data_IF_757328638782
#
_entry.id   IF_757328638782
#
_cell.length_a   1.000
_cell.length_b   1.000
_cell.length_c   1.000
_cell.angle_alpha   90.00
_cell.angle_beta   90.00
_cell.angle_gamma   90.00
#
_symmetry.space_group_name_H-M   'P 1'
#
loop_
_entity.id
_entity.type
_entity.pdbx_description
1 polymer ?
#
# COMPACT_ATOMS: atom_id res chain seq x y z
N UNK A 1 -19.76 -22.97 11.92
CA UNK A 1 -19.37 -22.25 11.07
C UNK A 1 -17.89 -21.90 11.57
N UNK A 2 -16.87 -22.27 10.56
CA UNK A 2 -15.74 -22.10 10.36
C UNK A 2 -15.48 -20.12 10.12
N UNK A 3 -15.04 -18.66 11.00
CA UNK A 3 -14.84 -17.90 10.61
C UNK A 3 -13.70 -17.64 9.27
N UNK A 4 -14.13 -16.47 9.12
CA UNK A 4 -12.91 -16.21 7.49
C UNK A 4 -11.00 -16.29 8.34
N UNK A 5 -11.01 -16.18 9.60
CA UNK A 5 -10.02 -15.56 10.42
C UNK A 5 -9.56 -17.00 11.09
N UNK A 6 -10.39 -17.61 11.35
CA UNK A 6 -9.94 -19.24 11.57
C UNK A 6 -9.54 -20.10 10.27
N UNK A 7 -9.83 -19.83 9.07
CA UNK A 7 -9.73 -19.93 7.86
C UNK A 7 -8.42 -19.63 7.49
N UNK A 8 -7.50 -19.02 8.37
CA UNK A 8 -6.42 -18.24 8.03
C UNK A 8 -6.07 -16.82 7.37
N UNK A 9 -7.66 -16.56 7.05
CA UNK A 9 -7.34 -15.04 6.63
C UNK A 9 -7.66 -13.87 7.51
N UNK A 10 -7.03 -13.06 8.13
CA UNK A 10 -7.64 -11.85 9.49
C UNK A 10 -7.18 -10.81 8.06
N UNK A 11 -8.54 -10.06 8.02
CA UNK A 11 -8.57 -8.73 7.45
C UNK A 11 -8.17 -7.98 8.52
N UNK A 12 -8.67 -7.63 9.46
CA UNK A 12 -8.48 -6.94 10.62
C UNK A 12 -7.20 -6.72 10.82
N UNK A 13 -6.02 -7.73 11.00
CA UNK A 13 -4.76 -7.75 11.27
C UNK A 13 -3.96 -7.51 9.92
N UNK A 14 -4.28 -7.57 8.85
CA UNK A 14 -3.78 -6.88 7.51
C UNK A 14 -3.79 -5.65 7.30
N UNK A 15 -5.23 -5.05 7.92
CA UNK A 15 -5.41 -3.89 8.03
C UNK A 15 -4.97 -3.21 8.43
N UNK A 16 -4.31 -3.82 9.91
CA UNK A 16 -3.33 -2.98 10.44
C UNK A 16 -2.43 -2.84 10.11
N UNK A 17 -1.47 -4.14 9.94
CA UNK A 17 -0.03 -4.01 9.20
C UNK A 17 0.32 -3.37 8.01
N UNK A 18 -0.94 -2.95 7.34
CA UNK A 18 -1.12 -2.12 5.94
C UNK A 18 -0.74 -1.11 6.55
N UNK A 19 -1.50 0.09 7.75
CA UNK A 19 -1.35 0.85 8.62
C UNK A 19 0.09 1.12 8.82
N UNK A 20 0.69 0.31 9.25
CA UNK A 20 1.81 0.86 10.29
C UNK A 20 2.41 0.43 8.98
N UNK A 21 2.98 0.01 8.31
CA UNK A 21 3.68 -0.09 7.13
C UNK A 21 3.59 1.27 6.42
N UNK A 22 2.39 1.48 5.94
CA UNK A 22 2.16 3.26 5.29
C UNK A 22 2.51 4.15 6.25
N UNK A 23 2.12 4.02 7.53
CA UNK A 23 2.36 5.24 8.17
C UNK A 23 4.60 5.42 8.09
N UNK A 24 5.15 4.44 7.97
CA UNK A 24 6.45 4.06 8.28
C UNK A 24 7.12 4.74 7.18
N UNK A 25 6.40 4.18 5.61
CA UNK A 25 6.66 4.87 4.57
C UNK A 25 6.20 6.53 4.24
N UNK A 26 5.53 6.72 5.16
CA UNK A 26 5.34 8.60 4.87
C UNK A 26 6.46 9.67 5.83
N UNK A 27 6.89 8.52 6.79
CA UNK A 27 7.94 9.64 7.34
C UNK A 27 9.22 9.59 6.14
N UNK A 28 9.70 8.49 5.34
CA UNK A 28 10.64 8.82 4.50
C UNK A 28 9.86 10.30 3.07
N UNK A 29 8.80 10.33 2.72
CA UNK A 29 8.40 11.13 1.89
C UNK A 29 8.83 12.50 1.79
N UNK A 30 9.61 13.13 3.29
CA UNK A 30 10.19 14.25 3.19
C UNK A 30 11.76 14.26 2.29
N UNK A 31 11.98 13.42 2.47
CA UNK A 31 12.95 12.98 1.41
C UNK A 31 13.07 13.42 0.14
N UNK A 32 12.23 13.45 -0.66
CA UNK A 32 11.47 13.86 -1.93
C UNK A 32 10.94 15.10 -2.18
N UNK A 33 10.94 15.61 -1.42
CA UNK A 33 10.06 16.97 -0.96
C UNK A 33 10.68 18.01 -2.22
N UNK A 34 9.55 18.64 -3.25
CA UNK A 34 10.11 19.36 -4.50
C UNK A 34 10.61 18.48 -5.49
N UNK A 35 10.80 17.57 -5.49
CA UNK A 35 11.40 16.73 -6.68
C UNK A 35 10.38 15.94 -7.28
N UNK A 36 10.79 15.71 -8.89
CA UNK A 36 10.21 14.72 -9.65
C UNK A 36 10.39 13.46 -9.41
N UNK A 37 9.02 13.04 -9.27
CA UNK A 37 8.89 11.69 -8.56
C UNK A 37 8.33 11.70 -6.54
N UNK A 38 8.22 12.72 -6.25
CA UNK A 38 7.77 12.99 -5.11
C UNK A 38 6.56 12.12 -4.43
N UNK A 39 6.56 11.44 -3.45
CA UNK A 39 5.54 10.27 -3.26
C UNK A 39 4.35 11.18 -2.73
N UNK A 40 3.25 10.45 -3.49
CA UNK A 40 1.93 11.88 -3.23
C UNK A 40 0.92 10.58 -1.64
N UNK A 41 0.49 11.97 -1.42
CA UNK A 41 -0.12 10.94 0.35
C UNK A 41 -1.49 10.33 -0.71
N UNK A 42 -1.88 9.39 -0.33
CA UNK A 42 -2.81 8.25 -0.46
C UNK A 42 -3.44 7.75 0.64
N UNK A 43 -4.07 8.09 1.12
CA UNK A 43 -4.70 7.41 2.66
C UNK A 43 -5.63 6.18 2.01
N UNK A 44 -5.13 5.05 2.36
CA UNK A 44 -6.25 4.12 2.39
C UNK A 44 -6.00 3.43 0.77
N UNK A 45 -5.06 3.79 -0.07
CA UNK A 45 -5.06 2.97 -1.36
C UNK A 45 -4.19 2.12 -1.33
N UNK A 46 -3.90 0.97 -1.99
CA UNK A 46 -3.48 -0.11 -2.67
C UNK A 46 -1.90 0.01 -3.09
N UNK A 47 -2.04 1.28 -3.74
CA UNK A 47 -0.76 1.77 -4.88
C UNK A 47 -0.35 2.96 -4.40
N UNK A 48 1.30 3.02 -4.40
CA UNK A 48 2.06 3.41 -3.78
C UNK A 48 2.00 4.80 -5.46
N UNK A 49 2.05 6.07 -5.20
CA UNK A 49 1.52 6.55 -6.63
C UNK A 49 2.61 7.97 -6.07
N UNK A 50 3.53 8.45 -7.15
CA UNK A 50 4.55 9.31 -7.75
C UNK A 50 4.07 10.57 -8.13
N UNK A 51 4.45 11.56 -8.46
CA UNK A 51 4.67 12.76 -8.89
C UNK A 51 5.16 13.70 -9.76
N UNK A 52 4.73 13.00 -10.57
CA UNK A 52 6.10 14.25 -11.82
C UNK A 52 5.76 15.34 -12.76
N UNK A 53 4.67 15.69 -11.59
CA UNK A 53 3.87 17.16 -12.72
C UNK A 53 3.59 16.91 -13.64
N UNK A 54 3.31 16.63 -15.07
CA UNK A 54 2.20 16.16 -16.14
C UNK A 54 1.69 14.86 -15.48
N UNK A 55 2.07 13.90 -14.70
CA UNK A 55 1.54 12.49 -14.50
C UNK A 55 1.86 12.18 -13.02
N UNK A 56 1.22 11.21 -12.68
CA UNK A 56 1.29 10.62 -11.78
C UNK A 56 1.76 9.08 -12.38
N UNK A 57 2.82 8.27 -11.48
CA UNK A 57 3.35 6.99 -11.60
C UNK A 57 2.77 6.53 -10.10
N UNK A 58 1.65 5.39 -10.87
CA UNK A 58 1.15 4.44 -9.78
C UNK A 58 1.83 2.94 -10.17
N UNK A 59 2.31 2.62 -9.07
CA UNK A 59 2.76 1.32 -8.56
C UNK A 59 1.76 0.32 -7.47
N UNK A 60 1.35 -0.71 -8.14
CA UNK A 60 0.87 -2.15 -7.32
C UNK A 60 1.85 -2.75 -8.07
N UNK A 61 1.39 -3.77 -6.99
CA UNK A 61 1.43 -5.24 -7.28
C UNK A 61 0.84 -6.55 -6.26
N UNK A 62 0.33 -7.22 -7.43
CA UNK A 62 -0.94 -7.94 -6.81
C UNK A 62 -0.47 -8.89 -7.32
N UNK A 63 -1.07 -10.01 -5.94
CA UNK A 63 -0.91 -11.71 -5.93
C UNK A 63 -1.85 -12.18 -6.94
N UNK A 64 -1.22 -13.57 -7.50
CA UNK A 64 -1.89 -14.44 -8.53
C UNK A 64 -3.26 -14.92 -8.29
N UNK A 65 -3.55 -15.08 -7.01
CA UNK A 65 -4.84 -15.41 -6.88
C UNK A 65 -4.63 -17.28 -6.33
N UNK A 66 -5.65 -17.89 -6.30
CA UNK A 66 -5.90 -19.46 -5.94
C UNK A 66 -5.20 -20.35 -7.26
N UNK A 67 -4.73 -19.85 -7.90
CA UNK A 67 -3.39 -20.44 -9.17
C UNK A 67 -2.05 -21.02 -7.86
N UNK A 68 -2.48 -20.16 -6.65
CA UNK A 68 -1.33 -20.42 -5.84
C UNK A 68 -1.25 -21.88 -5.02
N UNK A 69 -2.66 -22.43 -4.91
CA UNK A 69 -2.67 -23.87 -4.75
C UNK A 69 -1.93 -25.26 -5.37
#
# INVERSE_FOLDING_TARGET
>A
MTTYSEAGVDISTGDKASKIAYTAAKSTFSGREGRMGAPAILEGGFAGMLDFGDFYLVQNDDGVGTKMM
#
